data_IF_209511495299
#
_entry.id   IF_209511495299
#
_cell.length_a   1.000
_cell.length_b   1.000
_cell.length_c   1.000
_cell.angle_alpha   90.00
_cell.angle_beta   90.00
_cell.angle_gamma   90.00
#
_symmetry.space_group_name_H-M   'P 1'
#
loop_
_entity.id
_entity.type
_entity.pdbx_description
1 polymer ?
#
# COMPACT_ATOMS: atom_id res chain seq x y z
N UNK A 1 15.42 -1.41 -24.53
CA UNK A 1 13.77 -1.49 -24.01
C UNK A 1 13.23 -0.16 -24.42
N UNK A 2 11.76 -0.79 -25.12
CA UNK A 2 11.54 0.08 -25.56
C UNK A 2 10.32 1.37 -25.43
N UNK A 3 10.08 2.55 -25.90
CA UNK A 3 9.95 4.10 -25.43
C UNK A 3 7.91 3.90 -24.69
N UNK A 4 7.60 2.91 -25.88
CA UNK A 4 6.18 2.18 -25.99
C UNK A 4 6.23 1.53 -24.34
N UNK A 5 6.79 0.74 -23.76
CA UNK A 5 6.83 0.03 -22.57
C UNK A 5 6.94 1.33 -21.39
N UNK A 6 7.47 2.14 -21.25
CA UNK A 6 7.30 3.20 -20.12
C UNK A 6 6.10 3.78 -19.87
N UNK A 7 4.98 4.14 -20.91
CA UNK A 7 4.10 4.17 -20.48
C UNK A 7 2.56 3.39 -19.97
N UNK A 8 3.02 2.32 -20.82
CA UNK A 8 2.04 1.09 -20.18
C UNK A 8 2.77 0.76 -18.40
N UNK A 9 3.92 0.85 -18.08
CA UNK A 9 3.99 0.54 -16.76
C UNK A 9 3.79 1.54 -16.07
N UNK A 10 3.84 3.09 -16.04
CA UNK A 10 3.19 4.05 -15.46
C UNK A 10 1.69 4.24 -15.53
N UNK A 11 1.28 3.73 -16.31
CA UNK A 11 -0.14 3.41 -16.31
C UNK A 11 -0.87 2.75 -15.27
N UNK A 12 0.18 1.22 -15.27
CA UNK A 12 -0.31 -0.16 -14.39
C UNK A 12 0.47 0.46 -12.84
N UNK A 13 1.04 1.53 -12.56
CA UNK A 13 1.29 1.63 -11.51
C UNK A 13 0.30 2.39 -10.76
N UNK A 14 -0.22 3.47 -11.71
CA UNK A 14 -1.24 4.62 -11.62
C UNK A 14 -2.52 3.35 -10.92
N UNK A 15 -2.90 3.15 -11.80
CA UNK A 15 -3.80 1.81 -11.51
C UNK A 15 -3.80 1.47 -9.73
N UNK A 16 -2.79 0.72 -10.12
CA UNK A 16 -2.03 -0.03 -8.69
C UNK A 16 -2.37 0.77 -7.51
N UNK A 17 -1.49 1.87 -7.64
CA UNK A 17 -2.02 3.29 -6.61
C UNK A 17 -3.62 3.28 -6.12
N UNK A 18 -4.05 3.60 -7.15
CA UNK A 18 -5.43 4.31 -6.79
C UNK A 18 -6.98 3.02 -6.28
N UNK A 19 -6.46 1.38 -6.94
CA UNK A 19 -6.92 0.29 -5.74
C UNK A 19 -6.20 0.28 -4.73
N UNK A 20 -5.03 0.54 -4.29
CA UNK A 20 -4.44 0.63 -3.01
C UNK A 20 -5.34 1.88 -2.48
N UNK A 21 -5.49 3.04 -2.82
CA UNK A 21 -5.84 3.97 -1.97
C UNK A 21 -7.29 4.10 -2.50
N UNK A 22 -7.83 3.49 -2.97
CA UNK A 22 -9.70 3.10 -2.41
C UNK A 22 -9.72 2.28 -1.56
N UNK A 23 -9.05 0.98 -1.40
CA UNK A 23 -9.19 0.55 -0.17
C UNK A 23 -8.53 0.41 1.04
N UNK A 24 -7.83 1.27 0.85
CA UNK A 24 -7.70 2.46 2.10
C UNK A 24 -8.51 3.39 2.44
N UNK A 25 -9.63 3.99 1.89
CA UNK A 25 -10.94 4.58 2.03
C UNK A 25 -11.62 3.88 2.43
N UNK A 26 -11.96 2.19 1.96
CA UNK A 26 -13.00 1.55 2.52
C UNK A 26 -12.88 1.20 4.08
N UNK A 27 -11.34 0.79 4.07
CA UNK A 27 -10.69 0.55 5.84
C UNK A 27 -11.09 1.68 6.55
N UNK A 28 -10.76 3.30 6.23
CA UNK A 28 -10.97 4.21 7.06
C UNK A 28 -12.59 4.79 7.19
N UNK A 29 -13.45 4.25 6.35
CA UNK A 29 -14.84 4.79 6.11
C UNK A 29 -15.88 3.07 7.24
N UNK A 30 -14.95 2.09 7.29
CA UNK A 30 -14.94 0.80 8.17
C UNK A 30 -14.58 1.38 9.30
N UNK A 31 -13.81 2.02 9.95
CA UNK A 31 -13.41 2.06 11.04
C UNK A 31 -14.22 3.57 11.43
N UNK A 32 -14.88 3.80 11.07
CA UNK A 32 -15.79 4.99 11.62
C UNK A 32 -15.69 6.62 11.83
N UNK A 33 -14.24 6.59 10.65
CA UNK A 33 -13.75 7.93 10.39
C UNK A 33 -14.21 8.96 8.89
N UNK A 34 -15.54 9.17 9.06
CA UNK A 34 -16.12 9.39 8.20
C UNK A 34 -16.19 10.87 7.98
N UNK A 35 -15.52 11.84 8.91
CA UNK A 35 -15.21 12.98 9.23
C UNK A 35 -14.31 13.60 8.66
N UNK A 36 -13.13 12.59 8.79
CA UNK A 36 -11.80 12.67 8.20
C UNK A 36 -11.05 12.13 7.35
N UNK A 37 -12.01 11.14 6.37
CA UNK A 37 -11.44 10.21 5.38
C UNK A 37 -10.33 11.14 4.44
N UNK A 38 -10.29 12.05 4.24
CA UNK A 38 -9.40 13.32 3.08
C UNK A 38 -7.84 13.38 4.03
N UNK A 39 -7.85 13.73 4.93
CA UNK A 39 -6.73 13.88 5.72
C UNK A 39 -6.16 12.32 6.07
N UNK A 40 -6.42 11.14 6.10
CA UNK A 40 -6.38 9.66 6.13
C UNK A 40 -6.04 9.37 5.33
N UNK A 41 -6.75 9.90 4.01
CA UNK A 41 -6.69 9.36 2.56
C UNK A 41 -5.02 10.13 1.70
N UNK A 42 -4.92 10.81 2.23
CA UNK A 42 -3.59 11.86 2.27
C UNK A 42 -2.49 11.32 3.03
N UNK A 43 -2.04 11.43 4.80
CA UNK A 43 -1.62 10.56 5.11
C UNK A 43 -1.23 9.36 4.36
N UNK A 44 -2.36 8.23 4.08
CA UNK A 44 -2.37 6.87 3.44
C UNK A 44 -1.43 6.96 1.84
N UNK A 45 -1.05 7.98 1.02
CA UNK A 45 -0.36 8.46 -0.45
C UNK A 45 1.15 8.42 0.63
N UNK A 46 1.22 9.57 1.37
CA UNK A 46 2.76 9.27 2.00
C UNK A 46 3.19 8.23 2.72
N UNK A 47 2.32 7.64 3.27
CA UNK A 47 2.51 5.72 3.85
C UNK A 47 2.84 5.31 2.99
N UNK A 48 2.13 5.22 1.86
CA UNK A 48 2.31 4.43 0.85
C UNK A 48 4.04 4.39 -0.17
N UNK A 49 4.40 5.97 -0.14
CA UNK A 49 6.54 6.26 -0.43
C UNK A 49 7.22 6.10 0.78
N UNK A 50 6.44 6.31 2.12
CA UNK A 50 7.91 5.93 3.32
C UNK A 50 7.90 3.92 2.78
N UNK A 51 6.79 3.46 2.85
CA UNK A 51 6.97 2.00 3.19
C UNK A 51 7.63 1.39 1.87
N UNK A 52 7.82 2.29 0.78
CA UNK A 52 8.76 1.96 -0.16
C UNK A 52 10.43 2.01 0.30
N UNK A 53 10.28 2.61 1.14
CA UNK A 53 11.94 2.52 1.65
C UNK A 53 12.13 1.24 2.33
N UNK A 54 13.39 1.09 1.84
CA UNK A 54 13.82 -0.03 2.77
C UNK A 54 14.52 -0.36 3.89
N UNK A 55 14.07 0.41 4.99
CA UNK A 55 14.22 0.71 5.93
C UNK A 55 13.17 -0.38 7.18
N UNK A 56 12.22 -0.70 6.67
CA UNK A 56 11.39 -1.48 7.19
C UNK A 56 11.05 -3.19 6.56
N UNK A 57 10.95 -4.18 7.28
CA UNK A 57 10.15 -5.71 7.12
C UNK A 57 8.81 -5.48 5.88
N UNK A 58 8.89 -5.14 5.06
CA UNK A 58 7.44 -5.48 4.32
C UNK A 58 6.96 -3.81 4.71
N UNK A 59 7.21 -3.21 4.64
CA UNK A 59 6.36 -1.52 5.54
C UNK A 59 5.74 -2.00 6.42
N UNK A 60 5.76 -2.58 7.50
CA UNK A 60 5.90 -2.52 8.94
C UNK A 60 6.76 -1.59 9.62
N UNK A 61 5.75 -0.97 10.58
CA UNK A 61 6.30 0.21 11.82
C UNK A 61 6.75 1.85 10.52
N UNK A 62 7.12 1.35 8.99
CA UNK A 62 7.17 2.37 8.31
C UNK A 62 5.96 3.64 8.04
N UNK A 63 4.65 2.32 7.97
CA UNK A 63 3.16 3.11 7.80
C UNK A 63 2.73 4.04 9.22
N UNK A 64 2.71 3.12 10.42
CA UNK A 64 2.40 3.53 11.93
C UNK A 64 3.17 4.67 12.56
N UNK A 65 4.19 4.80 11.74
CA UNK A 65 5.19 5.97 12.33
C UNK A 65 4.58 7.07 10.79
N UNK A 66 4.91 6.83 10.02
CA UNK A 66 4.20 8.02 9.28
C UNK A 66 2.38 8.59 9.89
N UNK A 67 1.85 7.78 10.08
CA UNK A 67 0.76 7.90 10.82
C UNK A 67 0.21 8.27 12.32
N UNK A 68 1.20 8.42 13.18
CA UNK A 68 1.94 8.67 14.24
C UNK A 68 2.07 10.13 14.38
N UNK A 69 3.23 10.41 13.24
CA UNK A 69 3.72 11.93 12.89
C UNK A 69 2.92 12.69 12.13
N UNK A 70 1.80 11.98 11.25
CA UNK A 70 1.06 12.09 10.43
C UNK A 70 -0.43 13.39 10.71
N UNK A 71 -0.81 12.70 11.93
CA UNK A 71 -2.14 12.73 12.16
C UNK A 71 -1.86 13.82 13.47
N UNK A 72 -0.36 14.18 14.12
CA UNK A 72 -0.03 15.22 14.98
C UNK A 72 0.25 16.53 14.38
N UNK A 73 0.65 16.32 12.89
CA UNK A 73 0.45 17.53 11.77
C UNK A 73 -0.70 18.07 11.35
N UNK A 74 -1.52 17.03 11.30
CA UNK A 74 -2.92 17.48 10.80
C UNK A 74 -4.10 17.27 11.60
N UNK A 75 -3.52 17.41 13.10
CA UNK A 75 -4.75 17.67 13.96
C UNK A 75 -5.35 16.62 13.99
N UNK A 76 -5.42 15.46 14.06
CA UNK A 76 -6.60 14.23 14.07
C UNK A 76 -5.99 12.96 15.04
N UNK A 77 -6.80 12.49 14.87
CA UNK A 77 -6.77 11.27 16.04
C UNK A 77 -5.26 10.28 15.75
N UNK A 78 -4.35 10.39 16.46
CA UNK A 78 -3.15 9.34 16.31
C UNK A 78 -3.37 7.87 16.31
N UNK A 79 -4.12 7.51 17.14
CA UNK A 79 -5.25 6.52 17.59
C UNK A 79 -5.65 5.46 16.30
N UNK A 80 -6.72 6.25 16.21
CA UNK A 80 -7.17 6.06 14.71
C UNK A 80 -6.44 5.84 13.18
N UNK A 81 -5.18 6.78 13.17
CA UNK A 81 -4.61 6.84 12.15
C UNK A 81 -3.66 5.52 11.92
N UNK A 82 -3.01 5.29 13.21
CA UNK A 82 -2.34 4.23 13.27
C UNK A 82 -2.92 2.52 13.24
N UNK A 83 -3.81 2.56 13.81
CA UNK A 83 -4.78 1.44 13.46
C UNK A 83 -5.13 1.48 12.35
N UNK A 84 -5.58 2.34 11.39
CA UNK A 84 -5.33 2.35 9.85
C UNK A 84 -4.70 1.67 9.42
N UNK A 85 -3.38 2.15 9.55
CA UNK A 85 -2.10 1.89 8.77
C UNK A 85 -1.55 -0.12 9.38
N UNK A 86 -2.13 -0.42 10.74
CA UNK A 86 -1.55 -1.57 11.06
C UNK A 86 -2.63 -2.25 10.27
N UNK A 87 -4.12 -2.38 10.41
CA UNK A 87 -4.77 -2.90 9.58
C UNK A 87 -4.84 -3.22 8.08
N UNK A 88 -4.16 -2.04 7.45
CA UNK A 88 -4.36 -2.16 6.34
C UNK A 88 -2.90 -3.25 5.56
N UNK A 89 -1.74 -2.94 6.64
CA UNK A 89 -0.72 -4.05 6.37
C UNK A 89 -0.99 -5.15 6.74
N UNK A 90 -1.65 -5.36 7.80
CA UNK A 90 -2.06 -7.18 8.31
C UNK A 90 -3.12 -7.91 7.34
N UNK A 91 -3.88 -6.69 6.67
CA UNK A 91 -4.73 -7.59 5.70
C UNK A 91 -3.84 -7.82 4.54
N UNK A 92 -2.99 -6.73 4.19
CA UNK A 92 -2.20 -6.69 2.96
C UNK A 92 -1.40 -8.06 3.15
N UNK A 93 -0.53 -8.27 4.13
CA UNK A 93 0.09 -9.41 4.64
C UNK A 93 -0.55 -10.79 4.42
N UNK A 94 -1.59 -10.87 4.97
CA UNK A 94 -2.62 -11.69 5.00
C UNK A 94 -2.95 -12.64 3.65
N UNK A 95 -3.38 -11.15 2.75
CA UNK A 95 -3.53 -11.82 1.51
C UNK A 95 -2.09 -12.10 0.50
N UNK A 96 -1.16 -11.36 0.89
CA UNK A 96 0.22 -11.91 0.21
C UNK A 96 0.43 -13.08 0.07
N UNK A 97 0.59 -13.69 1.90
CA UNK A 97 0.59 -14.91 2.31
C UNK A 97 -0.08 -15.93 1.37
N UNK A 98 -1.53 -15.82 1.12
CA UNK A 98 -1.42 -17.23 -0.17
C UNK A 98 -0.69 -16.90 -1.20
N UNK A 99 -0.19 -15.65 -2.05
CA UNK A 99 -0.21 -15.93 -3.12
C UNK A 99 1.42 -16.94 -2.95
N UNK A 100 2.11 -16.84 -1.91
CA UNK A 100 3.44 -17.71 -1.73
C UNK A 100 3.09 -19.39 -2.14
N UNK A 101 1.99 -20.06 -2.34
CA UNK A 101 1.24 -20.84 -2.42
C UNK A 101 1.74 -21.04 -4.29
N UNK A 102 1.31 -19.83 -5.18
CA UNK A 102 1.74 -19.52 -6.66
C UNK A 102 3.20 -19.42 -6.82
N UNK A 103 4.16 -18.86 -5.81
CA UNK A 103 5.38 -18.52 -5.60
C UNK A 103 6.46 -19.91 -6.00
N UNK A 104 5.86 -20.99 -5.44
CA UNK A 104 6.84 -22.01 -6.01
C UNK A 104 6.96 -23.25 -6.94
N UNK A 105 5.70 -22.58 -7.47
CA UNK A 105 5.74 -23.27 -9.35
C UNK A 105 7.15 -22.66 -9.94
N UNK A 106 7.66 -23.43 -10.49
CA UNK A 106 9.17 -23.26 -11.21
C UNK A 106 8.69 -22.86 -12.69
N UNK A 107 8.76 -21.18 -12.71
CA UNK A 107 8.31 -20.34 -13.74
C UNK A 107 9.45 -21.32 -15.11
N UNK A 108 8.74 -22.14 -16.11
CA UNK A 108 9.18 -22.88 -17.07
C UNK A 108 9.36 -21.96 -18.39
N UNK A 109 10.42 -21.22 -18.13
CA UNK A 109 11.06 -20.55 -19.20
C UNK A 109 11.36 -21.60 -20.71
N UNK A 110 10.14 -21.41 -21.66
CA UNK A 110 10.27 -22.44 -22.64
C UNK A 110 11.22 -21.63 -23.51
N UNK A 111 12.30 -22.15 -23.82
CA UNK A 111 13.55 -21.30 -24.72
C UNK A 111 13.11 -21.79 -26.07
N UNK A 112 12.02 -20.70 -26.73
CA UNK A 112 12.26 -21.28 -28.49
C UNK A 112 13.58 -20.53 -29.24
N UNK A 113 14.67 -21.02 -29.36
CA UNK A 113 15.49 -21.24 -30.22
C UNK A 113 14.67 -21.77 -31.35
N UNK A 114 14.14 -20.96 -32.47
CA UNK A 114 14.65 -21.41 -33.87
C UNK A 114 14.43 -20.43 -34.67
#
# INVERSE_FOLDING_TARGET
MDSRSYGRIHLISLGVQLLQTGSAICLIIALGQKLHWIPYSFLFLISSLAAMLPITFGGAGAREVTFLYGTQYLQTEAESGVAIAFLFYLISTIVSFFGIIYSFKPIKFSNKEK
#
